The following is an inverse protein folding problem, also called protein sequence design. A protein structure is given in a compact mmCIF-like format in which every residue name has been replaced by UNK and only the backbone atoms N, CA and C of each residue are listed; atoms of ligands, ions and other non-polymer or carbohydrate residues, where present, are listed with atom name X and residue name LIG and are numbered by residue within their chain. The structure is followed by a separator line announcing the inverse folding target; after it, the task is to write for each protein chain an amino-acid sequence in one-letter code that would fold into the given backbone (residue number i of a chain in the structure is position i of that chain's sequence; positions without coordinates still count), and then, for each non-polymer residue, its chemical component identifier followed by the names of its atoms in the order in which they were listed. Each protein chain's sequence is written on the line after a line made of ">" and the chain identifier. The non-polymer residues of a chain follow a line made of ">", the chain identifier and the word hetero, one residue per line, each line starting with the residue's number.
data_IF_341328129111
#
_entry.id   IF_341328129111
#
_cell.length_a   1.000
_cell.length_b   1.000
_cell.length_c   1.000
_cell.angle_alpha   90.00
_cell.angle_beta   90.00
_cell.angle_gamma   90.00
#
_symmetry.space_group_name_H-M   'P 1'
#
loop_
_entity.id
_entity.type
_entity.pdbx_description
1 polymer ?
#
# COMPACT_ATOMS: atom_id res chain seq x y z
N UNK A 1 -11.99 -3.06 25.82
CA UNK A 1 -12.34 -3.57 24.76
C UNK A 1 -12.69 -2.39 23.78
N UNK A 2 -13.69 -1.72 24.13
CA UNK A 2 -14.23 -0.62 23.57
C UNK A 2 -12.78 0.31 23.09
N UNK A 3 -11.94 0.51 23.14
CA UNK A 3 -10.74 1.51 23.05
C UNK A 3 -9.99 0.73 22.03
N UNK A 4 -9.66 -0.70 22.13
CA UNK A 4 -8.72 -1.30 21.62
C UNK A 4 -9.88 -1.72 19.60
N UNK A 5 -11.07 -1.68 19.56
CA UNK A 5 -11.71 -2.21 18.71
C UNK A 5 -11.94 -0.79 18.06
N UNK A 6 -12.20 0.62 18.39
CA UNK A 6 -11.85 1.50 17.95
C UNK A 6 -10.52 1.73 16.98
N UNK A 7 -9.54 1.86 18.11
CA UNK A 7 -8.38 1.84 17.31
C UNK A 7 -8.20 1.00 16.25
N UNK A 8 -8.45 -0.10 16.39
CA UNK A 8 -8.52 -1.11 15.19
C UNK A 8 -9.17 -0.76 13.97
N UNK A 9 -10.29 -0.20 13.89
CA UNK A 9 -11.11 0.22 12.83
C UNK A 9 -10.17 1.74 12.31
N UNK A 10 -10.13 2.57 13.06
CA UNK A 10 -9.65 3.73 12.43
C UNK A 10 -8.02 3.08 11.28
N UNK A 11 -7.22 2.15 11.46
CA UNK A 11 -6.06 1.71 11.07
C UNK A 11 -6.68 0.90 9.91
N UNK A 12 -7.37 0.27 10.50
CA UNK A 12 -8.30 -0.62 9.02
C UNK A 12 -9.00 0.52 7.77
N UNK A 13 -9.80 1.27 8.19
CA UNK A 13 -9.98 2.50 7.42
C UNK A 13 -9.42 3.82 6.61
N UNK A 14 -8.40 4.10 7.36
CA UNK A 14 -6.96 4.68 6.64
C UNK A 14 -6.40 3.73 5.35
N UNK A 15 -5.83 2.54 5.83
CA UNK A 15 -5.43 1.97 5.09
C UNK A 15 -6.11 0.98 4.15
N UNK A 16 -7.46 0.83 4.41
CA UNK A 16 -8.34 0.48 2.99
C UNK A 16 -8.67 1.65 1.86
N UNK A 17 -9.35 2.59 3.09
CA UNK A 17 -9.41 3.75 1.55
C UNK A 17 -7.98 4.54 1.22
N UNK A 18 -6.81 3.85 1.13
CA UNK A 18 -6.03 4.41 0.79
C UNK A 18 -5.77 3.67 -0.38
N UNK A 19 -5.72 1.76 -0.34
CA UNK A 19 -5.81 1.12 -1.21
C UNK A 19 -6.65 0.82 -2.19
N UNK A 20 -8.14 1.33 -1.75
CA UNK A 20 -9.54 1.34 -2.30
C UNK A 20 -8.72 2.34 -3.34
N UNK A 21 -8.61 3.93 -3.12
CA UNK A 21 -7.85 5.13 -4.29
C UNK A 21 -6.92 4.61 -4.78
N UNK A 22 -6.10 3.95 -4.85
CA UNK A 22 -5.00 3.06 -5.58
C UNK A 22 -5.57 2.34 -6.27
N UNK A 23 -6.42 1.45 -6.29
CA UNK A 23 -7.02 0.36 -7.02
C UNK A 23 -7.54 1.03 -8.19
N UNK A 24 -8.88 2.09 -7.99
CA UNK A 24 -9.15 2.83 -8.44
C UNK A 24 -8.96 3.44 -9.48
N UNK A 25 -7.41 4.10 -8.72
CA UNK A 25 -6.54 4.73 -9.76
C UNK A 25 -5.95 4.32 -10.93
N UNK A 26 -5.57 3.24 -10.35
CA UNK A 26 -4.76 2.04 -11.32
C UNK A 26 -5.92 1.30 -12.65
N UNK A 27 -6.87 1.23 -11.84
CA UNK A 27 -8.30 1.06 -12.78
C UNK A 27 -8.12 1.85 -13.99
N UNK A 28 -8.79 3.02 -13.59
CA UNK A 28 -8.71 4.28 -14.65
C UNK A 28 -8.00 4.28 -15.73
N UNK A 29 -6.62 4.44 -14.95
CA UNK A 29 -5.58 4.50 -15.58
C UNK A 29 -5.03 3.16 -16.89
N UNK A 30 -5.49 2.09 -15.57
CA UNK A 30 -5.07 1.09 -17.41
C UNK A 30 -6.34 0.95 -18.43
N UNK A 31 -7.64 1.55 -18.03
CA UNK A 31 -8.77 1.76 -19.25
C UNK A 31 -8.45 2.99 -20.16
N UNK A 32 -7.61 3.90 -19.84
CA UNK A 32 -7.48 5.20 -20.35
C UNK A 32 -6.45 4.49 -21.19
N UNK A 33 -5.09 3.44 -20.96
CA UNK A 33 -4.53 3.28 -21.68
C UNK A 33 -5.19 2.35 -22.67
N UNK A 34 -5.82 1.20 -22.60
CA UNK A 34 -6.83 0.51 -23.51
C UNK A 34 -7.50 1.43 -24.30
N UNK A 35 -8.48 2.05 -24.13
CA UNK A 35 -8.81 3.11 -24.85
C UNK A 35 -8.24 4.41 -25.44
N UNK A 36 -6.87 4.32 -25.13
CA UNK A 36 -6.10 5.61 -25.78
C UNK A 36 -5.37 5.07 -27.39
N UNK A 37 -5.56 4.16 -27.53
CA UNK A 37 -4.98 3.05 -29.28
C UNK A 37 -5.69 3.50 -30.63
N UNK A 38 -4.52 4.29 -31.21
CA UNK A 38 -5.70 5.01 -32.45
C UNK A 38 -5.63 3.55 -33.26
N UNK A 39 -6.97 4.07 -34.33
CA UNK A 39 -7.80 2.90 -34.76
C UNK A 39 -6.62 2.11 -35.81
N UNK A 40 -6.09 0.97 -35.76
CA UNK A 40 -5.40 0.16 -36.12
C UNK A 40 -3.98 0.06 -35.90
N UNK A 41 -3.68 0.95 -34.54
CA UNK A 41 -2.29 0.81 -33.98
C UNK A 41 -2.67 0.17 -32.43
N UNK A 42 -1.64 -0.81 -31.82
CA UNK A 42 -1.35 -1.61 -30.78
C UNK A 42 -1.39 -0.65 -29.67
N UNK A 43 -2.23 -0.89 -28.47
CA UNK A 43 -1.91 0.19 -26.83
C UNK A 43 -0.49 0.29 -27.11
N UNK A 44 0.48 -0.85 -27.04
CA UNK A 44 1.88 -0.90 -26.80
C UNK A 44 2.58 -1.56 -27.92
N UNK A 45 3.51 -0.43 -28.24
CA UNK A 45 4.52 -0.82 -29.54
C UNK A 45 5.52 -1.93 -29.12
N UNK A 46 4.77 -3.14 -30.04
CA UNK A 46 6.00 -4.37 -29.66
C UNK A 46 6.17 -4.85 -30.58
N UNK A 47 7.27 -5.86 -31.17
CA UNK A 47 7.24 -6.64 -32.52
C UNK A 47 6.85 -7.59 -32.00
N UNK A 48 6.16 -8.41 -33.10
CA UNK A 48 5.65 -9.77 -33.36
C UNK A 48 6.20 -10.51 -34.63
N UNK A 49 6.36 -11.52 -34.48
CA UNK A 49 7.09 -12.16 -35.52
C UNK A 49 5.76 -12.76 -36.86
N UNK A 50 4.83 -11.60 -36.67
CA UNK A 50 3.46 -12.13 -37.58
C UNK A 50 2.64 -10.20 -37.91
N UNK A 51 2.07 -10.52 -38.94
CA UNK A 51 1.41 -9.17 -39.36
C UNK A 51 0.26 -9.11 -38.59
N UNK A 52 0.59 -7.81 -37.68
CA UNK A 52 -0.65 -7.24 -36.61
C UNK A 52 -1.41 -6.40 -37.11
N UNK A 53 -1.39 -6.18 -38.26
CA UNK A 53 -2.30 -4.88 -39.14
C UNK A 53 -3.09 -5.68 -39.75
N UNK A 54 -3.28 -6.89 -39.62
CA UNK A 54 -4.45 -7.85 -40.64
C UNK A 54 -5.64 -8.48 -39.59
N UNK A 55 -6.39 -8.57 -39.65
CA UNK A 55 -7.46 -8.98 -39.06
C UNK A 55 -7.51 -10.91 -39.59
N UNK A 56 -7.70 -11.98 -38.59
CA UNK A 56 -8.08 -11.52 -37.15
C UNK A 56 -6.49 -11.48 -35.83
N UNK A 57 -5.35 -11.37 -36.72
CA UNK A 57 -4.00 -11.01 -35.68
C UNK A 57 -4.12 -9.78 -35.61
N UNK A 58 -4.82 -8.89 -35.74
CA UNK A 58 -4.74 -7.75 -34.56
C UNK A 58 -5.66 -7.37 -33.48
N UNK A 59 -6.69 -8.11 -33.95
CA UNK A 59 -7.72 -8.36 -32.71
C UNK A 59 -7.14 -8.93 -31.74
N UNK A 60 -6.91 -10.53 -32.16
CA UNK A 60 -5.93 -11.36 -31.02
C UNK A 60 -4.94 -10.44 -30.26
N UNK A 61 -4.05 -10.03 -30.95
CA UNK A 61 -2.87 -8.92 -30.04
C UNK A 61 -3.18 -8.39 -29.65
N UNK A 62 -4.49 -7.28 -29.70
CA UNK A 62 -4.78 -6.38 -29.00
C UNK A 62 -5.46 -6.91 -27.85
N UNK A 63 -6.44 -7.84 -27.90
CA UNK A 63 -7.18 -8.32 -26.77
C UNK A 63 -5.57 -9.09 -25.97
N UNK A 64 -5.27 -9.39 -26.32
CA UNK A 64 -3.98 -10.26 -25.53
C UNK A 64 -3.24 -8.94 -24.96
N UNK A 65 -2.71 -8.15 -25.65
CA UNK A 65 -2.24 -6.97 -24.93
C UNK A 65 -2.61 -6.08 -23.81
N UNK A 66 -3.91 -6.12 -24.13
CA UNK A 66 -4.81 -5.46 -23.09
C UNK A 66 -5.06 -6.14 -21.43
N UNK A 67 -5.07 -7.63 -21.86
CA UNK A 67 -5.46 -8.54 -21.11
C UNK A 67 -4.22 -8.73 -19.77
N UNK A 68 -2.99 -8.59 -20.71
CA UNK A 68 -1.68 -8.29 -19.77
C UNK A 68 -1.29 -7.26 -19.35
N UNK A 69 -1.90 -6.19 -19.72
CA UNK A 69 -1.88 -4.77 -19.34
C UNK A 69 -2.41 -5.16 -17.37
N UNK A 70 -4.22 -5.25 -17.59
CA UNK A 70 -4.53 -5.61 -16.27
C UNK A 70 -3.88 -6.44 -16.00
N UNK A 71 -3.64 -7.72 -16.21
CA UNK A 71 -2.74 -8.39 -14.99
C UNK A 71 -1.58 -8.25 -14.44
N UNK A 72 -0.95 -7.38 -15.44
CA UNK A 72 0.16 -6.88 -14.61
C UNK A 72 0.35 -5.96 -13.40
N UNK A 73 -0.86 -4.78 -13.81
CA UNK A 73 -1.09 -3.76 -13.07
C UNK A 73 -2.20 -4.24 -12.19
N UNK A 74 -2.86 -5.42 -12.34
CA UNK A 74 -3.49 -5.98 -10.87
C UNK A 74 -2.15 -6.32 -9.75
N UNK A 75 -1.52 -7.05 -10.25
CA UNK A 75 0.16 -7.79 -10.05
C UNK A 75 0.46 -6.92 -9.11
N UNK A 76 0.83 -5.60 -9.73
CA UNK A 76 1.81 -4.69 -9.11
C UNK A 76 0.86 -4.01 -7.81
N UNK A 77 -0.45 -3.80 -7.88
CA UNK A 77 -1.15 -3.11 -6.91
C UNK A 77 -1.38 -4.43 -5.82
N UNK A 78 -1.18 -5.44 -5.88
CA UNK A 78 -1.59 -6.50 -5.05
C UNK A 78 0.03 -6.78 -4.01
N UNK A 79 0.98 -6.74 -5.05
CA UNK A 79 2.56 -6.41 -4.39
C UNK A 79 2.12 -5.18 -3.28
N UNK A 80 2.20 -3.74 -3.89
CA UNK A 80 2.35 -2.95 -3.38
C UNK A 80 1.07 -3.02 -1.83
N UNK A 81 -0.25 -3.27 -1.76
CA UNK A 81 -1.22 -3.98 -1.48
C UNK A 81 -0.84 -4.61 0.03
N UNK A 82 -0.17 -6.03 -0.19
CA UNK A 82 0.58 -6.40 0.51
C UNK A 82 1.69 -6.26 1.38
N UNK A 83 2.71 -5.36 0.95
CA UNK A 83 3.44 -4.84 1.41
C UNK A 83 3.40 -3.82 2.61
N UNK A 84 2.65 -2.29 2.27
CA UNK A 84 1.62 -1.82 2.49
C UNK A 84 0.81 -2.10 3.78
N UNK A 85 0.15 -3.27 3.50
CA UNK A 85 -0.75 -4.02 4.65
C UNK A 85 -0.21 -4.47 5.73
N UNK A 86 1.27 -4.68 5.30
CA UNK A 86 1.97 -5.98 6.33
C UNK A 86 2.88 -4.37 7.27
N UNK A 87 3.07 -3.23 7.03
CA UNK A 87 3.53 -2.39 7.64
C UNK A 87 2.10 -1.97 8.40
N UNK A 88 1.61 -1.59 7.92
CA UNK A 88 -0.09 -0.99 8.66
C UNK A 88 -0.30 -1.83 9.57
N UNK A 89 -0.15 -3.60 10.20
CA UNK A 89 -0.47 -4.52 10.63
C UNK A 89 0.16 -4.22 11.84
N UNK A 90 1.90 -4.01 11.51
CA UNK A 90 3.03 -3.99 12.38
C UNK A 90 2.75 -2.29 13.06
N UNK A 91 2.32 -1.47 12.58
CA UNK A 91 1.63 -0.16 13.55
C UNK A 91 0.56 -0.31 14.32
N UNK A 92 -0.57 -0.85 13.54
CA UNK A 92 -1.42 -0.96 14.27
C UNK A 92 -1.24 -2.07 15.70
N UNK A 93 -0.54 -3.14 15.76
CA UNK A 93 -0.32 -3.92 16.67
C UNK A 93 1.21 -3.00 17.75
N UNK A 94 1.39 -1.83 17.07
CA UNK A 94 2.21 -1.38 18.19
C UNK A 94 1.43 -0.43 18.89
N UNK A 95 0.53 0.74 18.14
CA UNK A 95 -0.26 1.49 18.53
C UNK A 95 -1.35 0.41 19.62
N UNK A 96 -1.98 -0.69 19.52
CA UNK A 96 -2.42 -1.42 20.67
C UNK A 96 -1.23 -1.56 21.83
N UNK A 97 -0.44 -1.87 21.52
CA UNK A 97 0.79 -2.05 23.00
C UNK A 97 0.71 -0.60 23.41
N UNK A 98 0.97 0.29 22.90
CA UNK A 98 0.86 1.80 23.19
C UNK A 98 -0.44 2.03 24.15
N UNK A 99 -1.73 1.29 24.00
CA UNK A 99 -3.13 1.93 24.47
C UNK A 99 -3.33 0.90 25.65
N UNK A 100 -2.55 -0.68 25.41
CA UNK A 100 -2.69 -1.67 26.27
C UNK A 100 -1.46 -0.91 27.78
N UNK A 101 -0.61 -0.41 27.66
CA UNK A 101 0.33 0.16 28.57
C UNK A 101 -0.44 1.06 29.39
N UNK A 102 -1.00 2.57 28.36
CA UNK A 102 -1.57 3.33 28.88
C UNK A 102 -3.08 2.51 30.05
N UNK A 103 -3.57 1.65 29.65
CA UNK A 103 -4.57 1.04 30.40
C UNK A 103 -4.34 0.05 31.72
N UNK A 104 -2.78 -0.59 31.46
CA UNK A 104 -2.53 -1.11 32.45
C UNK A 104 -3.35 -1.63 33.73
N UNK A 105 -3.23 -0.45 34.71
CA UNK A 105 -3.57 0.14 35.90
C UNK A 105 -4.68 0.52 35.64
N UNK A 106 -5.68 0.70 35.14
CA UNK A 106 -6.87 1.49 35.00
C UNK A 106 -8.20 1.22 35.40
N UNK A 107 -8.11 -0.14 36.26
CA UNK A 107 -9.21 -0.67 36.87
C UNK A 107 -8.66 -1.02 38.16
N UNK A 108 -7.31 -0.69 38.43
CA UNK A 108 -6.57 -0.88 40.17
C UNK A 108 -6.78 0.28 40.73
N UNK A 109 -7.51 0.28 41.66
CA UNK A 109 -8.31 1.27 42.36
C UNK A 109 -6.51 1.06 43.60
N UNK A 110 -5.47 2.07 43.92
CA UNK A 110 -4.87 1.77 45.28
C UNK A 110 -5.84 1.97 46.35
N UNK A 111 -5.60 1.75 47.41
CA UNK A 111 -5.68 1.82 48.94
C UNK A 111 -5.63 2.90 49.68
N UNK A 112 -5.90 3.33 50.87
CA UNK A 112 -6.07 4.38 51.27
C UNK A 112 -4.36 4.91 51.39
N UNK A 113 -3.49 4.17 51.52
CA UNK A 113 -2.11 4.75 51.77
C UNK A 113 -1.39 5.14 49.98
N UNK A 114 -2.11 4.75 48.80
CA UNK A 114 -1.76 4.52 47.44
C UNK A 114 -0.84 3.27 47.20
N UNK A 115 -1.20 2.62 48.16
CA UNK A 115 -0.09 1.19 47.40
C UNK A 115 -1.46 0.16 46.69
N UNK A 116 -0.50 -0.51 46.03
CA UNK A 116 -1.53 -1.74 45.35
C UNK A 116 -1.64 -3.08 45.99
N UNK A 117 -3.32 -3.41 46.54
CA UNK A 117 -2.95 -4.88 47.32
C UNK A 117 -1.96 -6.12 46.08
N UNK A 118 -1.69 -7.23 46.45
CA UNK A 118 -0.81 -7.86 46.09
C UNK A 118 -1.62 -8.64 45.16
N UNK A 119 -2.80 -8.78 45.08
CA UNK A 119 -3.41 -9.24 44.29
C UNK A 119 -3.73 -8.57 42.69
N UNK A 120 -3.64 -7.32 43.25
CA UNK A 120 -3.53 -6.09 41.96
C UNK A 120 -2.38 -6.17 41.27
N UNK A 121 -1.22 -5.62 42.38
CA UNK A 121 0.17 -6.16 41.60
C UNK A 121 0.71 -7.24 40.81
N UNK A 122 -0.06 -8.29 41.47
CA UNK A 122 0.34 -9.76 40.48
C UNK A 122 -0.41 -9.80 39.11
N UNK A 123 -2.16 -8.91 39.32
CA UNK A 123 -2.07 -8.90 37.57
C UNK A 123 -2.10 -7.69 36.85
N UNK A 124 -1.55 -6.64 37.92
CA UNK A 124 -0.60 -6.01 36.64
C UNK A 124 0.41 -6.50 36.33
N UNK A 125 1.56 -7.31 36.58
CA UNK A 125 2.37 -7.44 36.22
C UNK A 125 1.99 -8.61 35.22
N UNK A 126 1.11 -9.37 35.47
CA UNK A 126 0.69 -10.67 34.59
C UNK A 126 0.08 -9.75 33.04
N UNK A 127 -0.15 -8.64 33.23
CA UNK A 127 -0.89 -7.41 31.89
C UNK A 127 0.24 -7.09 31.40
N UNK A 128 1.38 -6.78 32.36
CA UNK A 128 2.69 -6.45 31.93
C UNK A 128 3.54 -7.60 30.93
N UNK A 129 3.48 -8.40 31.35
CA UNK A 129 3.98 -9.26 31.13
C UNK A 129 3.38 -9.76 29.57
N UNK A 130 2.64 -9.74 29.40
CA UNK A 130 1.46 -10.24 28.00
C UNK A 130 1.73 -8.57 27.13
N UNK A 131 2.01 -7.68 27.56
CA UNK A 131 2.31 -6.39 26.72
C UNK A 131 3.95 -6.61 26.16
N UNK A 132 4.72 -7.17 27.02
CA UNK A 132 6.06 -7.08 26.65
C UNK A 132 6.34 -8.28 25.62
N UNK A 133 5.77 -9.64 26.36
CA UNK A 133 5.58 -10.51 24.80
C UNK A 133 5.05 -10.19 23.44
N UNK A 134 4.07 -9.54 23.59
CA UNK A 134 3.62 -8.95 22.27
C UNK A 134 4.02 -7.69 21.75
N UNK A 135 4.94 -7.00 22.27
CA UNK A 135 5.94 -5.92 22.07
C UNK A 135 7.53 -6.90 21.02
N UNK A 136 7.37 -7.34 21.49
CA UNK A 136 9.12 -8.38 21.02
C UNK A 136 8.22 -9.46 19.99
N UNK A 137 7.46 -9.90 19.82
CA UNK A 137 6.35 -10.23 18.76
C UNK A 137 6.48 -8.95 17.26
N UNK A 138 5.88 -7.77 17.63
CA UNK A 138 5.79 -6.68 16.97
C UNK A 138 7.07 -6.35 16.25
N UNK A 139 8.35 -6.31 17.28
CA UNK A 139 9.65 -6.39 16.88
C UNK A 139 10.12 -7.37 16.03
N UNK A 140 10.18 -8.55 16.32
CA UNK A 140 10.64 -8.85 15.32
C UNK A 140 9.55 -9.47 13.94
N UNK A 141 8.56 -8.89 13.68
CA UNK A 141 7.70 -8.70 12.80
C UNK A 141 7.78 -7.71 11.83
N UNK A 142 8.72 -6.48 12.48
CA UNK A 142 9.10 -5.20 11.89
C UNK A 142 10.38 -5.66 11.14
N UNK A 143 11.11 -6.06 11.87
CA UNK A 143 12.46 -6.58 11.66
C UNK A 143 12.49 -7.67 10.08
N UNK A 144 11.51 -8.78 10.53
CA UNK A 144 11.65 -9.70 9.13
C UNK A 144 10.44 -8.51 7.79
N UNK A 145 10.05 -7.62 7.76
CA UNK A 145 9.07 -6.81 6.94
C UNK A 145 10.51 -5.87 6.51
N UNK A 146 11.60 -5.75 7.06
CA UNK A 146 12.66 -4.67 7.18
C UNK A 146 13.13 -5.89 5.96
N UNK A 147 14.10 -7.02 6.57
CA UNK A 147 14.86 -7.80 5.82
C UNK A 147 13.96 -8.36 4.56
N UNK A 148 12.68 -8.47 4.36
CA UNK A 148 12.44 -8.97 3.26
C UNK A 148 12.07 -7.91 1.85
N UNK A 149 11.55 -6.84 2.48
CA UNK A 149 11.23 -6.17 1.87
C UNK A 149 12.13 -4.23 1.06
N UNK A 150 13.12 -4.37 2.43
CA UNK A 150 14.10 -3.39 2.37
C UNK A 150 14.51 -3.06 0.55
N UNK A 151 15.57 -4.34 0.47
CA UNK A 151 15.60 -4.18 -1.05
C UNK A 151 14.93 -4.20 -2.05
N UNK A 152 13.47 -4.89 -2.19
CA UNK A 152 12.59 -4.71 -3.74
C UNK A 152 12.09 -3.08 -3.22
N UNK A 153 11.68 -2.55 -2.26
CA UNK A 153 10.84 -1.49 -2.14
C UNK A 153 11.94 -0.24 -2.47
N UNK A 154 13.18 -0.26 -2.32
CA UNK A 154 14.45 0.09 -3.09
C UNK A 154 14.50 0.58 -3.81
N UNK A 155 14.04 -0.68 -4.29
CA UNK A 155 14.52 -0.93 -5.80
C UNK A 155 12.78 -0.54 -6.87
N UNK A 156 12.23 -0.73 -5.85
CA UNK A 156 10.90 0.08 -6.12
C UNK A 156 10.88 1.64 -6.41
N UNK A 157 11.19 2.28 -6.00
CA UNK A 157 11.53 3.66 -5.70
C UNK A 157 12.48 4.09 -6.51
N UNK A 158 13.69 3.60 -6.94
CA UNK A 158 14.28 4.03 -8.20
C UNK A 158 13.62 3.51 -9.39
N UNK A 159 12.58 2.40 -9.93
CA UNK A 159 12.11 2.99 -10.85
C UNK A 159 10.83 3.27 -10.93
N UNK A 160 10.14 4.15 -9.89
CA UNK A 160 8.73 5.23 -9.82
C UNK A 160 9.66 6.10 -9.79
N UNK A 161 10.46 6.59 -9.58
CA UNK A 161 11.30 7.81 -9.94
C UNK A 161 11.60 8.21 -11.27
N UNK A 162 12.38 7.36 -12.13
CA UNK A 162 12.53 7.20 -13.62
C UNK A 162 11.02 7.48 -14.06
N UNK A 163 10.44 6.51 -13.96
CA UNK A 163 9.19 6.24 -14.58
C UNK A 163 8.29 7.87 -14.42
N UNK A 164 8.03 8.41 -13.09
CA UNK A 164 8.01 9.39 -13.21
C UNK A 164 8.26 10.83 -13.68
N UNK A 165 9.69 10.77 -13.59
CA UNK A 165 10.52 11.98 -14.84
C UNK A 165 10.33 11.59 -16.57
N UNK A 166 10.17 10.50 -16.89
CA UNK A 166 9.44 10.22 -18.58
C UNK A 166 8.62 10.45 -18.34
N UNK A 167 7.12 10.31 -17.68
CA UNK A 167 5.94 10.36 -17.61
C UNK A 167 5.95 11.46 -17.61
N UNK A 168 5.97 12.53 -16.18
CA UNK A 168 5.94 14.00 -16.34
C UNK A 168 6.47 15.27 -18.13
N UNK A 169 7.95 14.35 -18.32
CA UNK A 169 8.20 14.74 -19.44
C UNK A 169 7.58 14.81 -20.99
N UNK A 170 7.16 13.80 -21.25
CA UNK A 170 6.29 13.33 -21.87
C UNK A 170 4.53 13.74 -22.31
N UNK A 171 4.13 13.99 -20.58
CA UNK A 171 3.39 15.01 -20.60
C UNK A 171 3.20 16.36 -20.91
N UNK A 172 4.56 17.01 -20.78
CA UNK A 172 4.59 18.06 -20.97
C UNK A 172 4.41 18.57 -22.55
N UNK A 173 5.41 17.19 -23.41
CA UNK A 173 5.60 17.43 -25.08
C UNK A 173 4.20 16.85 -25.37
N UNK A 174 3.17 16.42 -24.59
CA UNK A 174 1.90 15.77 -25.38
C UNK A 174 0.96 16.70 -26.16
N UNK A 175 0.55 16.76 -27.27
CA UNK A 175 -0.18 17.52 -27.96
C UNK A 175 -1.59 16.84 -28.94
N UNK A 176 -2.39 17.65 -28.82
CA UNK A 176 -3.62 16.92 -29.26
C UNK A 176 -4.74 15.52 -29.41
N UNK A 177 -4.40 14.77 -28.09
CA UNK A 177 -5.24 13.95 -27.70
C UNK A 177 -5.09 13.76 -26.56
N UNK A 178 -6.35 14.41 -26.14
CA UNK A 178 -7.30 14.10 -24.69
C UNK A 178 -6.74 13.35 -24.68
N UNK A 179 -7.55 12.05 -25.05
CA UNK A 179 -7.77 10.39 -23.99
C UNK A 179 -6.44 10.22 -23.15
N UNK A 180 -5.25 10.51 -24.34
CA UNK A 180 -3.81 10.12 -23.76
C UNK A 180 -3.70 11.13 -22.50
N UNK A 181 -3.09 12.28 -22.89
CA UNK A 181 -2.88 13.07 -22.03
C UNK A 181 -3.89 12.84 -20.47
N UNK A 182 -5.05 12.32 -20.37
CA UNK A 182 -5.15 12.17 -19.27
C UNK A 182 -5.07 10.66 -18.55
N UNK A 183 -4.96 9.68 -19.52
CA UNK A 183 -4.16 8.90 -19.02
C UNK A 183 -2.69 8.36 -18.90
N UNK A 184 -2.11 9.10 -19.56
CA UNK A 184 -1.11 9.35 -18.89
C UNK A 184 -0.60 10.69 -17.68
N UNK A 185 -1.38 11.16 -17.30
CA UNK A 185 -1.64 12.31 -16.22
C UNK A 185 -2.20 11.25 -14.78
N UNK A 186 -3.39 10.23 -14.63
CA UNK A 186 -3.32 9.68 -14.40
C UNK A 186 -2.71 8.77 -14.22
N UNK A 187 -1.79 8.23 -15.08
CA UNK A 187 -0.93 7.35 -14.70
C UNK A 187 0.01 7.82 -13.73
N UNK A 188 0.82 8.82 -14.20
CA UNK A 188 1.74 9.85 -13.35
C UNK A 188 1.41 10.34 -11.72
N UNK A 189 -0.19 10.45 -11.50
CA UNK A 189 -0.74 10.37 -10.49
C UNK A 189 -0.89 8.84 -9.80
N UNK A 190 -1.07 8.31 -10.61
CA UNK A 190 -0.81 6.51 -9.73
C UNK A 190 0.78 6.22 -9.49
N UNK A 191 1.35 6.67 -9.96
CA UNK A 191 3.19 6.06 -9.72
C UNK A 191 3.09 7.31 -8.48
N UNK A 192 2.80 8.41 -8.18
CA UNK A 192 2.80 9.16 -6.83
C UNK A 192 2.24 9.03 -5.96
N UNK A 193 1.30 8.19 -6.11
CA UNK A 193 0.33 7.77 -5.03
C UNK A 193 0.93 6.39 -4.84
N UNK A 194 1.27 5.61 -5.36
CA UNK A 194 2.05 4.32 -5.02
C UNK A 194 3.40 4.44 -3.90
N UNK A 195 4.44 5.92 -3.95
CA UNK A 195 5.58 5.84 -3.66
C UNK A 195 4.54 6.74 -2.28
N UNK A 196 3.97 8.09 -2.68
CA UNK A 196 3.23 8.57 -1.05
C UNK A 196 2.85 7.11 0.04
N UNK A 197 2.02 5.64 -0.37
CA UNK A 197 1.92 5.31 0.30
C UNK A 197 2.51 4.65 1.34
N UNK A 198 4.07 3.95 0.35
CA UNK A 198 5.13 3.36 1.20
C UNK A 198 5.40 4.27 2.12
N UNK A 199 5.67 5.96 1.88
CA UNK A 199 6.48 6.92 3.03
C UNK A 199 5.38 7.05 3.77
N UNK A 200 4.13 7.33 3.51
CA UNK A 200 3.06 7.17 4.35
C UNK A 200 2.86 6.37 5.80
N UNK A 201 2.79 5.18 4.99
CA UNK A 201 2.53 3.47 6.27
C UNK A 201 4.14 3.43 6.37
N UNK A 202 5.15 3.91 6.63
CA UNK A 202 6.40 3.89 7.15
C UNK A 202 6.63 4.97 7.83
N UNK A 203 6.37 6.18 7.47
CA UNK A 203 6.33 7.57 9.05
C UNK A 203 5.24 6.97 10.00
N UNK A 204 3.88 6.30 9.73
CA UNK A 204 3.20 6.17 10.68
C UNK A 204 3.67 5.26 11.44
N UNK A 205 4.66 4.28 11.19
CA UNK A 205 5.09 2.99 11.50
C UNK A 205 6.53 3.75 12.81
N UNK A 206 6.76 4.55 12.26
CA UNK A 206 8.26 5.10 12.79
C UNK A 206 7.55 6.11 14.23
N UNK A 207 6.27 6.92 14.14
CA UNK A 207 5.89 7.49 15.15
C UNK A 207 5.03 6.55 16.31
N UNK A 208 4.93 5.34 16.27
CA UNK A 208 4.26 4.64 17.26
C UNK A 208 5.17 3.95 17.82
#
# INVERSE_FOLDING_TARGET
>A
ITINYTCFLSCDRETRLQQLLYFCLTTVTVAGWAGSAEKNQLPLRAWYPYDTSKSPAYELTYVHQVGALFIAAYLNVGKDTLVTGLIAQCRCRLRLLGLGLRTLCEDLVPNEQGILTPEQEKTAWSRLRVIVQRHQAALEASSLLQDCFSAPIFAQFMVSMVIICVTAFQLAAQTGNLVRLFSMGTYLLNMTFQVFLYCYQGNQLSEE
#
